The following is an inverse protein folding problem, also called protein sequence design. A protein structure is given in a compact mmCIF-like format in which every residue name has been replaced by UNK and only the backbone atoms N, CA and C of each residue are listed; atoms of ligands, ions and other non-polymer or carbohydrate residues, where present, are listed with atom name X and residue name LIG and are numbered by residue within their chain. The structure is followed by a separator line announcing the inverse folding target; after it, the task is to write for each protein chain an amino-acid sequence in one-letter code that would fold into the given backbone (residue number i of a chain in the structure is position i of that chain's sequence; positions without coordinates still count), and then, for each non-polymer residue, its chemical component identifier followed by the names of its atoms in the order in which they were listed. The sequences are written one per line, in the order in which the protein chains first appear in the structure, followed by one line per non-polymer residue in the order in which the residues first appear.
data_IF_050174198378
#
_entry.id   IF_050174198378
#
_cell.length_a   1.000
_cell.length_b   1.000
_cell.length_c   1.000
_cell.angle_alpha   90.00
_cell.angle_beta   90.00
_cell.angle_gamma   90.00
#
_symmetry.space_group_name_H-M   'P 1'
#
loop_
_entity.id
_entity.type
_entity.pdbx_description
1 polymer ?
#
# COMPACT_ATOMS: atom_id res chain seq x y z
N UNK A 1 -32.33 -15.54 18.85
CA UNK A 1 -31.74 -14.24 19.63
C UNK A 1 -30.73 -14.38 18.46
N UNK A 2 -29.85 -14.35 17.47
CA UNK A 2 -27.88 -14.15 17.01
C UNK A 2 -27.91 -13.54 15.73
N UNK A 3 -27.97 -11.85 16.47
CA UNK A 3 -27.67 -11.07 15.37
C UNK A 3 -27.32 -10.14 15.72
N UNK A 4 -26.05 -10.09 16.59
CA UNK A 4 -25.14 -8.41 16.70
C UNK A 4 -23.51 -8.75 16.94
N UNK A 5 -23.42 -10.53 16.47
CA UNK A 5 -21.65 -10.58 16.27
C UNK A 5 -21.21 -10.63 15.25
N UNK A 6 -22.16 -10.55 13.91
CA UNK A 6 -21.96 -10.26 12.26
C UNK A 6 -21.65 -8.94 11.78
N UNK A 7 -21.65 -7.86 12.76
CA UNK A 7 -21.70 -6.42 12.29
C UNK A 7 -20.37 -5.51 12.34
N UNK A 8 -19.77 -6.05 13.37
CA UNK A 8 -18.29 -5.89 14.10
C UNK A 8 -16.61 -6.59 13.08
N UNK A 9 -17.32 -7.39 12.09
CA UNK A 9 -16.22 -8.12 11.74
C UNK A 9 -15.91 -8.03 10.24
N UNK A 10 -16.94 -6.94 9.42
CA UNK A 10 -17.32 -6.47 8.54
C UNK A 10 -15.74 -5.02 8.46
N UNK A 11 -16.11 -4.34 9.31
CA UNK A 11 -15.67 -3.42 9.91
C UNK A 11 -13.85 -3.29 9.16
N UNK A 12 -13.60 -4.40 10.30
CA UNK A 12 -12.09 -4.80 10.13
C UNK A 12 -11.60 -5.20 8.71
N UNK A 13 -11.88 -5.93 7.79
CA UNK A 13 -12.27 -6.36 5.98
C UNK A 13 -11.59 -5.16 5.68
N UNK A 14 -12.85 -3.51 5.62
CA UNK A 14 -12.42 -2.63 4.79
C UNK A 14 -11.41 -1.82 5.17
N UNK A 15 -10.46 -1.96 6.23
CA UNK A 15 -9.10 -0.96 6.36
C UNK A 15 -7.35 -1.65 6.21
N UNK A 16 -7.26 -3.12 5.62
CA UNK A 16 -6.89 -3.69 5.50
C UNK A 16 -5.69 -2.98 4.70
N UNK A 17 -6.34 -2.14 3.39
CA UNK A 17 -4.92 -2.12 2.51
C UNK A 17 -5.26 -0.37 2.65
N UNK A 18 -4.02 -0.25 3.10
CA UNK A 18 -3.79 1.33 3.08
C UNK A 18 -2.54 2.09 2.18
N UNK A 19 -2.79 2.65 1.38
CA UNK A 19 -2.06 3.74 0.77
C UNK A 19 -1.51 4.79 0.91
N UNK A 20 0.15 4.86 0.46
CA UNK A 20 0.44 6.50 0.80
C UNK A 20 -0.01 7.10 -0.63
N UNK A 21 -0.37 8.27 -0.02
CA UNK A 21 -1.07 9.41 -0.85
C UNK A 21 0.44 10.54 -0.43
N UNK A 22 1.15 10.68 0.32
CA UNK A 22 2.14 11.76 0.52
C UNK A 22 3.37 11.09 1.04
N UNK A 23 4.81 11.33 0.86
CA UNK A 23 5.46 11.22 1.46
C UNK A 23 6.34 12.51 1.36
N UNK A 24 7.60 12.46 2.46
CA UNK A 24 8.53 13.04 2.74
C UNK A 24 9.68 12.88 1.57
N UNK A 25 10.11 13.73 0.28
CA UNK A 25 11.30 13.90 -0.89
C UNK A 25 12.38 14.54 -0.15
N UNK A 26 13.61 13.97 0.24
CA UNK A 26 15.22 14.25 0.30
C UNK A 26 15.24 15.74 -0.58
N UNK A 27 15.35 14.91 -1.91
CA UNK A 27 15.49 15.95 -2.84
C UNK A 27 14.54 17.16 -2.94
N UNK A 28 13.36 17.43 -2.96
CA UNK A 28 12.42 17.97 -2.42
C UNK A 28 12.59 19.29 -1.20
N UNK A 29 12.81 18.18 -0.18
CA UNK A 29 12.78 19.05 0.93
C UNK A 29 11.53 19.07 1.40
N UNK A 30 10.41 18.53 1.09
CA UNK A 30 8.92 18.60 1.74
C UNK A 30 8.28 17.77 1.41
N UNK A 31 7.02 17.51 2.19
CA UNK A 31 5.73 16.85 1.69
C UNK A 31 5.77 16.66 -0.25
N UNK A 32 5.03 15.62 -0.70
CA UNK A 32 4.96 15.36 -2.12
C UNK A 32 4.00 14.37 -2.51
N UNK A 33 3.08 14.67 -2.98
CA UNK A 33 2.25 13.36 -3.58
C UNK A 33 3.23 12.59 -4.35
N UNK A 34 2.79 10.96 -3.97
CA UNK A 34 3.36 9.86 -4.33
C UNK A 34 2.89 9.54 -5.39
N UNK A 35 3.97 8.47 -6.22
CA UNK A 35 2.72 7.43 -7.02
C UNK A 35 3.66 6.13 -7.44
N UNK A 36 2.84 4.83 -6.76
CA UNK A 36 3.23 3.69 -6.81
C UNK A 36 3.46 3.48 -8.29
N UNK A 37 4.80 2.46 -8.17
CA UNK A 37 4.99 1.75 -9.74
C UNK A 37 5.32 0.42 -9.15
N UNK A 38 4.84 -0.51 -9.97
CA UNK A 38 5.34 -1.63 -9.69
C UNK A 38 6.43 -2.37 -10.48
N UNK A 39 7.48 -2.66 -8.90
CA UNK A 39 9.12 -3.32 -9.16
C UNK A 39 8.99 -4.51 -9.79
N UNK A 40 8.44 -5.46 -9.06
CA UNK A 40 8.84 -7.03 -9.35
C UNK A 40 7.14 -7.66 -8.71
N UNK A 41 6.83 -8.54 -9.44
CA UNK A 41 5.90 -9.69 -9.02
C UNK A 41 6.79 -10.59 -7.94
N UNK A 42 6.45 -10.83 -7.77
CA UNK A 42 7.50 -11.95 -6.47
C UNK A 42 5.91 -13.13 -6.36
N UNK A 43 6.67 -14.13 -6.06
CA UNK A 43 5.34 -15.79 -5.71
C UNK A 43 4.35 -15.69 -4.46
N UNK A 44 5.32 -14.47 -3.71
CA UNK A 44 4.36 -14.25 -2.70
C UNK A 44 3.22 -13.00 -2.63
N UNK A 45 3.56 -12.16 -3.48
CA UNK A 45 2.99 -11.31 -3.87
C UNK A 45 3.54 -9.92 -4.65
N UNK A 46 3.22 -8.69 -4.54
CA UNK A 46 4.04 -7.82 -5.66
C UNK A 46 4.76 -6.63 -4.74
N UNK A 47 5.91 -6.25 -5.26
CA UNK A 47 6.72 -5.32 -4.74
C UNK A 47 6.72 -3.99 -5.85
N UNK A 48 6.30 -2.79 -4.84
CA UNK A 48 5.86 -1.21 -5.43
C UNK A 48 7.06 -0.46 -5.17
N UNK A 49 7.77 0.47 -5.24
CA UNK A 49 8.03 1.51 -5.22
C UNK A 49 7.23 2.91 -5.14
N UNK A 50 7.24 3.67 -4.12
CA UNK A 50 6.79 5.15 -4.44
C UNK A 50 7.69 6.03 -4.83
N UNK A 51 7.23 6.97 -6.17
CA UNK A 51 8.15 7.58 -6.42
C UNK A 51 7.55 9.03 -6.35
N UNK A 52 8.26 10.30 -5.57
CA UNK A 52 8.56 11.83 -5.55
C UNK A 52 7.21 12.46 -6.42
N UNK A 53 6.43 12.50 -6.92
CA UNK A 53 5.15 13.31 -8.01
C UNK A 53 5.76 14.53 -8.63
N UNK A 54 6.57 15.12 -8.04
CA UNK A 54 7.63 16.13 -8.69
C UNK A 54 8.71 16.44 -9.48
N UNK A 55 9.69 15.36 -8.59
CA UNK A 55 11.22 15.15 -9.03
C UNK A 55 11.59 13.36 -9.48
N UNK A 56 10.22 12.57 -9.38
CA UNK A 56 10.64 11.07 -9.76
C UNK A 56 11.55 10.23 -8.72
N UNK A 57 12.37 10.92 -7.78
CA UNK A 57 12.50 10.71 -6.94
C UNK A 57 12.10 8.92 -5.92
N UNK A 58 13.14 8.13 -5.75
CA UNK A 58 12.29 6.76 -5.04
C UNK A 58 12.33 7.42 -3.83
N UNK A 59 11.23 7.71 -2.90
CA UNK A 59 11.03 8.08 -1.48
C UNK A 59 10.45 7.04 -0.81
N UNK A 60 10.14 5.47 -0.91
CA UNK A 60 9.72 4.32 -0.07
C UNK A 60 9.10 3.10 -0.97
N UNK A 61 8.79 2.05 -0.36
CA UNK A 61 8.69 0.80 -1.03
C UNK A 61 7.21 0.55 0.08
N UNK A 62 6.57 -0.65 -0.63
CA UNK A 62 5.62 -1.34 -0.41
C UNK A 62 5.63 -2.26 -1.00
N UNK A 63 5.30 -3.74 -0.37
CA UNK A 63 5.26 -5.14 -0.67
C UNK A 63 3.94 -5.51 -0.16
N UNK A 64 3.28 -5.68 -0.96
CA UNK A 64 1.50 -6.10 -1.27
C UNK A 64 1.59 -7.41 -0.85
N UNK A 65 1.23 -8.67 0.13
CA UNK A 65 1.13 -10.10 -0.05
C UNK A 65 -0.41 -10.37 -0.56
N UNK A 66 -0.13 -11.09 -1.82
CA UNK A 66 -0.77 -11.69 -2.45
C UNK A 66 -1.45 -12.89 -1.60
N UNK A 67 -2.97 -12.78 -1.43
CA UNK A 67 -3.27 -13.75 -0.13
C UNK A 67 -2.93 -15.31 -0.69
N UNK A 68 -1.98 -16.26 -0.23
CA UNK A 68 -1.75 -17.24 -0.04
C UNK A 68 -2.41 -17.85 -1.85
N UNK A 69 -1.17 -17.29 -2.87
CA UNK A 69 -1.31 -18.54 -4.13
C UNK A 69 -1.04 -20.16 -3.39
N UNK A 70 -2.22 -20.78 -3.27
CA UNK A 70 -1.96 -22.44 -3.41
C UNK A 70 -1.64 -22.75 -4.74
N UNK A 71 -0.58 -23.44 -4.94
CA UNK A 71 -0.42 -24.04 -6.55
C UNK A 71 -0.25 -26.04 -5.67
#
# INVERSE_FOLDING_TARGET
MFRTAQRDRREVESFQDLEATELYCPNCRRPVPVRKFLLLVLPEGDKYEYRCGSCGAIVGDKTERAGRFQA
#
